data_IF_736810047979
#
_entry.id   IF_736810047979
#
_cell.length_a   1.000
_cell.length_b   1.000
_cell.length_c   1.000
_cell.angle_alpha   90.00
_cell.angle_beta   90.00
_cell.angle_gamma   90.00
#
_symmetry.space_group_name_H-M   'P 1'
#
loop_
_entity.id
_entity.type
_entity.pdbx_description
1 polymer ?
#
# COMPACT_ATOMS: atom_id res chain seq x y z
N UNK A 1 -6.27 -19.23 1.50
CA UNK A 1 -6.98 -18.20 0.91
C UNK A 1 -8.53 -18.56 1.06
N UNK A 2 -9.78 -17.56 1.86
CA UNK A 2 -10.81 -17.75 1.73
C UNK A 2 -11.30 -17.29 0.04
N UNK A 3 -11.97 -17.97 -0.52
CA UNK A 3 -12.29 -17.44 -1.82
C UNK A 3 -13.66 -16.47 -1.45
N UNK A 4 -14.25 -15.33 -2.18
CA UNK A 4 -15.34 -14.75 -1.87
C UNK A 4 -16.31 -15.32 -1.49
N UNK A 5 -16.64 -16.68 -2.25
CA UNK A 5 -17.63 -17.70 -1.66
C UNK A 5 -17.79 -17.99 -0.47
N UNK A 6 -16.29 -18.57 0.14
CA UNK A 6 -16.41 -19.20 1.61
C UNK A 6 -16.55 -17.92 2.47
N UNK A 7 -16.07 -16.49 1.85
CA UNK A 7 -16.87 -15.55 3.05
C UNK A 7 -18.22 -15.20 2.72
N UNK A 8 -18.90 -14.69 1.60
CA UNK A 8 -19.78 -15.02 1.18
C UNK A 8 -20.76 -15.74 1.97
N UNK A 9 -20.17 -17.19 2.38
CA UNK A 9 -21.48 -18.21 2.81
C UNK A 9 -21.33 -18.43 4.22
N UNK A 10 -19.60 -17.83 4.63
CA UNK A 10 -19.97 -17.44 5.98
C UNK A 10 -20.86 -16.03 6.85
N UNK A 11 -20.67 -15.03 5.64
CA UNK A 11 -21.21 -13.72 6.27
C UNK A 11 -22.75 -14.18 5.80
N UNK A 12 -23.65 -15.31 5.17
CA UNK A 12 -24.59 -15.09 4.57
C UNK A 12 -25.43 -16.18 6.15
N UNK A 13 -24.76 -17.07 6.39
CA UNK A 13 -24.75 -18.07 7.69
C UNK A 13 -24.82 -16.87 8.70
N UNK A 14 -24.02 -16.13 9.03
CA UNK A 14 -24.02 -15.34 10.34
C UNK A 14 -25.12 -14.32 9.97
N UNK A 15 -25.35 -13.43 8.91
CA UNK A 15 -27.04 -12.84 8.76
C UNK A 15 -28.11 -13.29 9.00
N UNK A 16 -28.27 -14.90 8.55
CA UNK A 16 -29.07 -15.90 9.16
C UNK A 16 -29.28 -15.99 10.38
N UNK A 17 -28.15 -16.27 10.90
CA UNK A 17 -28.37 -16.75 12.38
C UNK A 17 -28.81 -15.29 13.13
N UNK A 18 -28.63 -13.91 12.68
CA UNK A 18 -29.00 -12.77 13.31
C UNK A 18 -29.78 -11.98 12.40
N UNK A 19 -30.37 -12.88 11.56
CA UNK A 19 -31.67 -12.54 10.81
C UNK A 19 -32.92 -13.45 11.47
N UNK A 20 -32.74 -14.46 12.26
CA UNK A 20 -33.61 -15.68 12.47
C UNK A 20 -35.21 -15.62 12.97
N UNK A 21 -35.11 -14.13 13.87
CA UNK A 21 -36.43 -13.61 13.45
C UNK A 21 -37.43 -13.03 12.72
N UNK A 22 -36.40 -12.89 11.52
CA UNK A 22 -37.46 -12.52 10.23
C UNK A 22 -38.15 -13.85 9.92
N UNK A 23 -37.37 -15.18 9.63
CA UNK A 23 -37.70 -16.47 9.30
C UNK A 23 -38.63 -17.24 9.76
N UNK A 24 -38.75 -16.44 11.44
CA UNK A 24 -39.98 -16.70 12.27
C UNK A 24 -41.47 -16.27 12.15
N UNK A 25 -41.09 -14.69 11.44
CA UNK A 25 -42.32 -14.19 11.52
C UNK A 25 -42.98 -14.51 10.20
N UNK A 26 -41.90 -14.91 9.00
CA UNK A 26 -42.71 -14.93 8.00
C UNK A 26 -43.41 -16.66 7.86
N UNK A 27 -42.65 -17.30 8.87
CA UNK A 27 -43.63 -18.59 9.07
C UNK A 27 -44.63 -18.59 9.21
N UNK A 28 -44.66 -17.67 10.96
CA UNK A 28 -46.01 -17.74 11.74
C UNK A 28 -46.87 -16.71 11.00
N UNK A 29 -46.31 -15.64 9.78
CA UNK A 29 -47.41 -14.83 9.45
C UNK A 29 -48.03 -15.75 7.84
N UNK A 30 -47.02 -16.62 7.43
CA UNK A 30 -47.89 -17.22 6.20
C UNK A 30 -48.84 -18.34 7.15
N UNK A 31 -48.45 -18.75 7.88
CA UNK A 31 -49.41 -20.05 8.52
C UNK A 31 -50.84 -19.19 9.37
N UNK A 32 -50.77 -17.91 9.99
CA UNK A 32 -51.66 -17.47 10.13
C UNK A 32 -52.55 -16.95 9.21
N UNK A 33 -52.12 -16.04 7.87
CA UNK A 33 -52.39 -15.59 6.41
C UNK A 33 -53.34 -16.99 6.08
N UNK A 34 -52.48 -18.45 5.82
CA UNK A 34 -53.46 -19.55 5.87
C UNK A 34 -54.78 -19.93 6.08
N UNK A 35 -54.89 -19.39 7.37
CA UNK A 35 -56.11 -19.93 7.89
C UNK A 35 -56.92 -18.40 8.39
N UNK A 36 -56.79 -17.49 8.21
CA UNK A 36 -57.33 -16.24 8.03
C UNK A 36 -56.93 -15.37 6.68
N UNK A 37 -56.93 -15.64 5.63
CA UNK A 37 -56.74 -14.59 4.60
C UNK A 37 -57.47 -13.75 4.92
N UNK A 38 -56.85 -11.96 5.11
CA UNK A 38 -57.42 -10.87 5.31
C UNK A 38 -56.28 -9.83 5.73
N UNK A 39 -56.64 -8.42 5.44
CA UNK A 39 -55.53 -7.54 5.45
C UNK A 39 -55.35 -7.08 6.70
N UNK A 40 -55.46 -7.98 7.92
CA UNK A 40 -55.02 -7.68 9.53
C UNK A 40 -53.84 -7.47 9.34
N UNK A 41 -53.48 -8.13 11.10
CA UNK A 41 -52.74 -8.66 11.75
C UNK A 41 -51.15 -9.49 10.93
N UNK A 42 -52.09 -10.65 10.30
CA UNK A 42 -50.81 -11.28 9.94
C UNK A 42 -50.14 -10.97 8.25
N UNK A 43 -50.70 -9.79 7.99
CA UNK A 43 -50.14 -9.51 6.48
C UNK A 43 -49.27 -8.64 7.07
N UNK A 44 -49.09 -7.92 8.24
CA UNK A 44 -48.08 -7.09 8.86
C UNK A 44 -46.86 -7.87 9.17
N UNK A 45 -47.36 -9.45 9.85
CA UNK A 45 -46.29 -10.08 10.30
C UNK A 45 -45.33 -10.76 9.07
N UNK A 46 -46.07 -11.16 8.55
CA UNK A 46 -45.83 -11.85 6.70
C UNK A 46 -44.87 -11.10 6.35
N UNK A 47 -45.65 -9.39 6.31
CA UNK A 47 -44.71 -8.29 5.41
C UNK A 47 -43.02 -8.42 5.97
N UNK A 48 -43.08 -7.85 7.45
CA UNK A 48 -42.08 -7.79 8.14
C UNK A 48 -41.21 -8.95 8.39
N UNK A 49 -41.56 -10.27 8.21
CA UNK A 49 -40.70 -11.29 8.12
C UNK A 49 -40.32 -11.34 6.74
N UNK A 50 -40.54 -10.59 5.42
CA UNK A 50 -40.33 -10.71 4.38
C UNK A 50 -39.30 -9.60 3.89
N UNK A 51 -39.73 -8.68 4.57
CA UNK A 51 -38.74 -7.44 4.72
C UNK A 51 -36.96 -7.71 5.60
N UNK A 52 -37.06 -8.69 6.69
CA UNK A 52 -36.02 -8.90 7.53
C UNK A 52 -35.49 -10.55 6.45
N UNK A 53 -35.81 -11.11 5.72
CA UNK A 53 -35.76 -12.35 5.15
C UNK A 53 -34.63 -11.82 3.67
N UNK A 54 -35.48 -10.62 3.26
CA UNK A 54 -34.81 -10.22 1.96
C UNK A 54 -33.51 -9.34 2.13
N UNK A 55 -33.51 -8.45 3.72
CA UNK A 55 -32.23 -8.36 4.11
C UNK A 55 -30.93 -9.09 4.17
N UNK A 56 -31.41 -9.94 4.42
CA UNK A 56 -30.09 -11.72 4.63
C UNK A 56 -28.98 -11.48 3.47
N UNK A 57 -29.57 -11.83 2.55
CA UNK A 57 -28.62 -11.51 1.65
C UNK A 57 -28.32 -10.44 0.76
N UNK A 58 -28.73 -9.55 1.14
CA UNK A 58 -28.36 -7.86 0.18
C UNK A 58 -27.31 -7.72 1.84
N UNK A 59 -27.11 -8.04 2.97
CA UNK A 59 -26.48 -8.02 3.96
C UNK A 59 -25.17 -8.80 3.66
N UNK A 60 -25.18 -9.89 3.84
CA UNK A 60 -24.56 -11.04 3.60
C UNK A 60 -23.41 -10.26 2.01
N UNK A 61 -24.03 -10.12 1.12
CA UNK A 61 -23.05 -9.56 0.17
C UNK A 61 -22.57 -8.21 0.60
N UNK A 62 -23.20 -7.42 1.29
CA UNK A 62 -22.74 -5.94 1.21
C UNK A 62 -21.32 -6.27 2.30
N UNK A 63 -21.07 -7.18 3.41
CA UNK A 63 -20.03 -7.34 4.14
C UNK A 63 -19.18 -8.24 3.16
N UNK A 64 -19.35 -9.16 2.40
CA UNK A 64 -18.56 -9.82 1.61
C UNK A 64 -18.10 -9.16 0.39
N UNK A 65 -18.51 -8.39 0.19
CA UNK A 65 -17.85 -7.12 -0.69
C UNK A 65 -16.93 -6.03 0.08
N UNK A 66 -17.23 -6.03 0.99
CA UNK A 66 -16.13 -5.02 1.77
C UNK A 66 -14.76 -5.70 2.41
N UNK A 67 -15.40 -6.98 2.91
CA UNK A 67 -14.16 -8.19 2.96
C UNK A 67 -13.10 -8.07 1.77
N UNK A 68 -14.07 -8.58 0.44
CA UNK A 68 -13.05 -9.21 -0.12
C UNK A 68 -13.37 -8.07 -1.53
N UNK A 69 -12.68 -7.08 -1.70
CA UNK A 69 -12.77 -5.67 -2.61
C UNK A 69 -12.50 -5.97 -3.76
N UNK A 70 -13.73 -6.73 -4.63
CA UNK A 70 -13.51 -6.44 -6.08
C UNK A 70 -13.16 -5.36 -6.99
N UNK A 71 -12.61 -5.08 -7.94
CA UNK A 71 -12.88 -3.82 -8.72
C UNK A 71 -13.56 -4.40 -10.09
N UNK A 72 -14.29 -3.14 -10.36
CA UNK A 72 -15.11 -3.49 -11.32
C UNK A 72 -14.97 -1.83 -12.38
N UNK A 73 -15.10 -1.92 -13.73
CA UNK A 73 -15.63 -1.16 -14.50
C UNK A 73 -16.86 0.24 -13.45
N UNK A 74 -17.26 0.03 -12.85
CA UNK A 74 -18.19 1.08 -11.83
C UNK A 74 -17.32 1.67 -11.00
N UNK A 75 -16.54 1.42 -10.53
CA UNK A 75 -15.08 2.18 -9.74
C UNK A 75 -14.00 3.07 -10.80
N UNK A 76 -14.20 2.97 -12.28
CA UNK A 76 -14.09 3.74 -12.75
C UNK A 76 -14.20 5.19 -12.58
N UNK A 77 -12.58 5.85 -11.94
CA UNK A 77 -12.78 7.66 -11.61
C UNK A 77 -13.17 8.21 -13.31
N UNK A 78 -14.09 9.36 -12.76
CA UNK A 78 -14.86 9.96 -14.22
C UNK A 78 -14.65 11.77 -13.69
N UNK A 79 -13.63 12.13 -14.41
CA UNK A 79 -13.76 13.87 -14.50
C UNK A 79 -12.84 14.24 -13.15
N UNK A 80 -12.03 13.86 -12.71
CA UNK A 80 -11.13 14.12 -11.33
C UNK A 80 -10.82 15.53 -11.49
N UNK A 81 -10.47 16.34 -10.71
CA UNK A 81 -9.86 17.69 -10.64
C UNK A 81 -8.35 17.38 -10.20
N UNK A 82 -7.91 16.19 -10.61
CA UNK A 82 -6.54 15.77 -10.44
C UNK A 82 -6.09 14.88 -11.79
N UNK A 83 -5.44 15.66 -12.51
CA UNK A 83 -4.77 14.66 -13.69
C UNK A 83 -3.47 14.12 -13.14
N UNK A 84 -3.80 12.50 -12.45
CA UNK A 84 -2.53 12.17 -12.27
C UNK A 84 -1.59 11.70 -13.83
N UNK A 85 0.07 12.18 -13.48
CA UNK A 85 0.98 11.84 -14.89
C UNK A 85 1.16 10.27 -14.50
N UNK A 86 1.96 9.50 -15.26
CA UNK A 86 2.07 7.70 -15.43
C UNK A 86 3.09 7.57 -14.10
N UNK A 87 3.89 9.09 -13.83
CA UNK A 87 5.14 8.63 -12.80
C UNK A 87 4.73 9.33 -11.21
N UNK A 88 3.28 9.63 -10.87
CA UNK A 88 2.67 10.57 -10.48
C UNK A 88 2.13 9.22 -9.04
N UNK A 89 3.07 9.63 -7.92
CA UNK A 89 2.11 8.78 -6.64
C UNK A 89 1.70 9.65 -5.21
N UNK A 90 0.42 9.88 -5.36
CA UNK A 90 0.09 10.91 -3.84
C UNK A 90 -0.04 9.64 -2.64
N UNK A 91 0.64 10.36 -1.69
CA UNK A 91 0.31 9.33 -0.43
C UNK A 91 -0.05 10.62 0.81
N UNK A 92 -1.13 9.81 1.48
CA UNK A 92 -1.06 10.79 2.67
C UNK A 92 -1.53 10.13 3.80
N UNK A 93 -0.12 10.49 4.68
CA UNK A 93 0.22 9.55 5.55
C UNK A 93 -0.62 9.97 7.24
N UNK A 94 -0.73 9.67 7.89
CA UNK A 94 -1.25 10.35 9.27
C UNK A 94 0.09 11.20 9.95
N UNK A 95 -0.93 12.45 10.66
CA UNK A 95 0.19 13.37 11.21
C UNK A 95 1.22 12.54 12.22
N UNK A 96 2.08 13.06 12.10
CA UNK A 96 3.18 12.87 13.59
C UNK A 96 3.00 13.18 14.47
N UNK A 97 3.21 13.20 15.92
CA UNK A 97 3.25 13.73 17.16
C UNK A 97 3.72 14.93 16.76
N UNK A 98 3.85 16.40 16.95
CA UNK A 98 4.03 17.80 16.83
C UNK A 98 5.38 17.54 17.77
N UNK A 99 7.17 17.55 17.39
CA UNK A 99 7.86 17.51 18.19
C UNK A 99 7.94 19.07 18.98
N UNK A 100 8.86 19.18 19.61
CA UNK A 100 9.14 20.57 20.59
C UNK A 100 8.88 21.85 19.25
N UNK A 101 8.78 22.83 19.46
CA UNK A 101 8.93 23.98 19.16
C UNK A 101 10.15 24.00 18.45
N UNK A 102 10.92 24.00 19.36
CA UNK A 102 12.84 23.87 19.53
C UNK A 102 13.14 22.84 18.94
N UNK A 103 12.56 21.93 18.25
CA UNK A 103 13.44 20.53 17.73
C UNK A 103 13.50 20.91 16.26
N UNK A 104 15.09 20.68 15.84
CA UNK A 104 15.55 21.00 14.89
C UNK A 104 15.25 20.02 13.97
N UNK A 105 14.89 20.33 12.33
CA UNK A 105 14.97 18.77 11.00
C UNK A 105 16.23 18.87 10.94
N UNK A 106 16.23 17.31 10.85
CA UNK A 106 17.69 16.51 10.54
C UNK A 106 17.67 15.64 9.71
N UNK A 107 18.25 15.23 8.87
CA UNK A 107 18.42 14.06 8.42
C UNK A 107 18.98 12.71 9.11
N UNK A 108 18.16 11.40 9.27
CA UNK A 108 18.63 10.26 10.02
C UNK A 108 18.58 9.09 9.12
N UNK A 109 20.01 8.30 9.21
CA UNK A 109 20.23 7.44 8.26
C UNK A 109 19.31 5.97 9.37
N UNK A 110 18.67 5.27 8.80
CA UNK A 110 18.26 3.93 9.21
C UNK A 110 19.74 2.72 9.08
N UNK A 111 20.39 2.63 10.26
CA UNK A 111 21.24 1.59 10.36
C UNK A 111 20.84 -0.22 10.46
N UNK A 112 20.11 -0.38 11.52
CA UNK A 112 19.15 -1.62 11.67
C UNK A 112 17.56 -1.16 11.86
N UNK A 113 16.85 -2.23 11.35
CA UNK A 113 15.31 -2.12 11.49
C UNK A 113 14.91 -3.64 12.25
N UNK A 114 14.35 -3.45 13.83
CA UNK A 114 14.21 -4.89 13.94
C UNK A 114 12.26 -4.63 14.60
N UNK A 115 11.18 -5.61 14.39
CA UNK A 115 9.96 -5.31 15.06
C UNK A 115 9.93 -5.63 16.59
N UNK A 116 9.90 -4.83 17.07
CA UNK A 116 9.62 -5.10 18.77
C UNK A 116 8.32 -5.65 18.92
N UNK A 117 7.24 -4.99 18.61
CA UNK A 117 5.77 -5.67 19.32
C UNK A 117 4.90 -5.53 18.22
N UNK A 118 4.24 -6.04 17.47
CA UNK A 118 3.02 -6.10 16.38
C UNK A 118 1.87 -7.39 17.04
N UNK A 119 0.53 -6.98 17.97
CA UNK A 119 0.12 -7.87 18.43
C UNK A 119 -1.23 -6.86 18.36
N UNK A 120 -2.04 -7.52 16.86
CA UNK A 120 -3.24 -7.78 16.37
C UNK A 120 -3.86 -8.28 17.50
N UNK A 121 -4.38 -7.85 19.39
CA UNK A 121 -5.47 -9.11 19.57
C UNK A 121 -6.15 -9.29 19.58
N UNK A 122 -6.71 -10.03 18.76
CA UNK A 122 -8.00 -9.92 17.62
C UNK A 122 -7.58 -10.86 16.36
N UNK A 123 -8.59 -11.82 16.36
CA UNK A 123 -8.85 -12.50 14.59
C UNK A 123 -9.76 -10.78 13.97
N UNK A 124 -9.53 -10.23 14.07
CA UNK A 124 -9.79 -8.78 13.73
C UNK A 124 -10.44 -8.88 11.95
N UNK A 125 -11.82 -9.02 12.12
CA UNK A 125 -12.70 -9.53 11.02
C UNK A 125 -12.69 -8.02 10.15
N UNK A 126 -12.64 -7.14 10.94
CA UNK A 126 -12.61 -5.72 10.09
C UNK A 126 -13.00 -4.87 11.41
N UNK A 127 -11.80 -4.23 11.93
CA UNK A 127 -12.23 -2.68 12.97
C UNK A 127 -12.06 -1.23 12.46
N UNK A 128 -12.68 -0.60 12.47
CA UNK A 128 -13.02 0.81 12.49
C UNK A 128 -13.11 1.68 13.59
N UNK A 129 -11.92 2.44 13.81
CA UNK A 129 -12.07 3.41 15.17
C UNK A 129 -12.28 4.76 14.80
N UNK A 130 -13.44 5.62 15.80
CA UNK A 130 -13.80 6.38 15.84
C UNK A 130 -13.24 7.78 15.74
N UNK A 131 -12.54 8.83 15.34
CA UNK A 131 -11.78 9.69 15.43
C UNK A 131 -10.83 10.59 14.39
N UNK A 132 -9.69 10.84 14.39
CA UNK A 132 -8.28 11.24 13.63
C UNK A 132 -7.26 10.17 14.25
N UNK A 133 -7.08 9.35 15.32
CA UNK A 133 -6.35 8.52 15.89
C UNK A 133 -5.78 7.66 15.55
N UNK A 134 -4.98 7.01 15.13
CA UNK A 134 -4.15 5.44 14.79
C UNK A 134 -4.08 4.77 15.75
N UNK A 135 -4.94 3.53 16.09
CA UNK A 135 -4.72 2.87 17.25
C UNK A 135 -3.64 2.33 17.34
N UNK A 136 -3.00 2.65 18.36
CA UNK A 136 -1.37 1.53 19.36
C UNK A 136 -1.18 0.19 18.64
N UNK A 137 -2.65 -0.76 18.66
CA UNK A 137 -2.25 -1.66 18.42
C UNK A 137 -2.25 -2.44 17.36
N UNK A 138 -2.39 -1.33 15.84
CA UNK A 138 -2.21 -1.86 14.93
C UNK A 138 -1.27 -0.72 13.92
N UNK A 139 -0.43 -0.26 14.75
CA UNK A 139 0.75 0.60 14.82
C UNK A 139 1.98 0.08 15.09
N UNK A 140 2.62 -1.17 14.43
CA UNK A 140 4.06 -1.57 14.67
C UNK A 140 5.33 -0.66 15.11
N UNK A 141 5.25 -1.59 16.42
CA UNK A 141 6.36 -0.95 17.27
C UNK A 141 8.17 -1.36 16.67
N UNK A 142 8.77 -0.65 16.31
CA UNK A 142 9.87 -1.01 15.34
C UNK A 142 11.13 -0.17 16.60
N UNK A 143 11.85 -0.91 16.87
CA UNK A 143 13.66 -0.81 17.12
C UNK A 143 14.46 -0.29 16.31
N UNK A 144 14.51 0.87 16.36
CA UNK A 144 15.60 1.52 15.30
C UNK A 144 16.38 1.81 15.80
N UNK A 145 17.98 1.44 14.84
CA UNK A 145 18.85 2.14 15.21
C UNK A 145 19.69 3.10 14.70
N UNK A 146 19.58 4.58 14.43
CA UNK A 146 19.63 5.43 13.41
C UNK A 146 21.28 6.30 13.84
N UNK A 147 21.39 6.74 12.71
CA UNK A 147 22.67 7.84 12.66
C UNK A 147 22.19 8.99 11.94
N UNK A 148 21.92 10.27 13.02
CA UNK A 148 21.55 11.79 12.66
C UNK A 148 22.51 12.42 12.19
N UNK A 149 22.59 12.96 11.42
CA UNK A 149 22.91 14.34 10.89
C UNK A 149 22.71 15.56 11.40
N UNK A 150 23.84 16.11 11.37
CA UNK A 150 23.61 17.84 12.11
C UNK A 150 23.36 18.45 11.24
N UNK A 151 22.33 19.39 10.72
CA UNK A 151 21.79 19.94 9.33
C UNK A 151 22.66 20.67 9.17
N UNK A 152 23.53 21.88 9.76
CA UNK A 152 23.94 22.89 9.59
C UNK A 152 26.25 22.57 9.06
N UNK A 153 26.18 21.67 9.08
CA UNK A 153 27.60 20.92 8.84
C UNK A 153 27.95 20.30 7.72
N UNK A 154 28.14 20.56 6.88
CA UNK A 154 28.91 20.10 5.90
C UNK A 154 29.96 18.84 5.62
N UNK A 155 31.04 18.84 7.13
CA UNK A 155 31.83 17.85 7.60
C UNK A 155 31.00 16.74 8.78
N UNK A 156 31.34 15.12 7.86
CA UNK A 156 30.85 14.28 8.43
C UNK A 156 31.20 13.93 10.01
N UNK A 157 31.79 14.96 10.55
CA UNK A 157 32.53 15.04 11.74
C UNK A 157 31.38 15.12 13.09
N UNK A 158 30.43 15.41 13.00
CA UNK A 158 29.06 15.80 13.90
C UNK A 158 27.76 14.76 13.83
N UNK A 159 27.99 13.33 13.31
CA UNK A 159 26.81 12.62 13.68
C UNK A 159 27.02 12.11 14.50
N UNK A 160 25.53 11.42 15.20
CA UNK A 160 25.49 10.83 16.40
C UNK A 160 24.63 9.61 15.96
N UNK A 161 24.95 7.91 17.19
CA UNK A 161 24.36 7.88 16.67
C UNK A 161 22.70 7.53 18.24
N UNK A 162 21.40 7.10 17.61
CA UNK A 162 20.59 6.78 18.94
C UNK A 162 19.95 5.64 18.51
N UNK A 163 19.75 4.92 19.41
CA UNK A 163 18.72 3.45 19.46
C UNK A 163 17.53 3.79 20.39
N UNK A 164 16.60 3.41 19.55
CA UNK A 164 15.19 3.25 20.53
C UNK A 164 13.95 2.58 20.08
N UNK A 165 13.04 2.80 20.59
CA UNK A 165 11.22 1.93 19.86
C UNK A 165 10.61 3.16 19.17
N UNK A 166 9.96 3.21 18.11
CA UNK A 166 8.58 3.96 17.68
C UNK A 166 7.76 3.13 16.84
N UNK A 167 6.60 4.00 17.13
CA UNK A 167 5.36 3.68 16.46
C UNK A 167 5.62 4.08 15.09
N UNK A 168 5.30 3.28 14.23
CA UNK A 168 5.58 3.43 12.65
C UNK A 168 4.05 3.85 12.36
N UNK A 169 3.38 4.57 11.75
CA UNK A 169 2.30 4.32 10.91
C UNK A 169 2.39 3.59 9.76
N UNK A 170 1.88 2.86 9.21
CA UNK A 170 1.97 1.70 8.28
C UNK A 170 2.41 2.18 6.75
N UNK A 171 1.71 3.55 6.46
CA UNK A 171 2.61 3.84 4.57
C UNK A 171 3.41 4.68 5.21
N UNK A 172 4.56 4.76 6.26
CA UNK A 172 5.57 4.96 6.51
C UNK A 172 6.65 4.40 6.37
N UNK A 173 6.07 3.24 6.58
CA UNK A 173 7.19 1.14 6.79
C UNK A 173 8.37 1.74 5.52
N UNK A 174 8.25 2.00 4.59
CA UNK A 174 8.99 2.00 3.76
C UNK A 174 10.24 3.02 3.47
N UNK A 175 10.02 4.11 4.60
CA UNK A 175 10.71 5.13 4.85
C UNK A 175 11.91 4.45 5.54
N UNK A 176 11.46 3.35 6.26
CA UNK A 176 12.45 3.21 7.18
C UNK A 176 13.35 1.81 6.37
N UNK A 177 12.75 1.01 5.50
CA UNK A 177 13.23 0.30 4.43
C UNK A 177 14.31 0.97 3.66
N UNK A 178 14.19 2.20 3.25
CA UNK A 178 14.73 3.09 1.82
C UNK A 178 16.37 3.22 2.97
N UNK A 179 16.11 3.69 4.12
CA UNK A 179 17.14 3.72 5.31
C UNK A 179 17.10 4.98 5.38
N UNK A 180 16.51 6.02 5.21
CA UNK A 180 16.35 7.59 5.34
C UNK A 180 14.91 8.10 5.86
N UNK A 181 15.41 9.01 7.25
CA UNK A 181 13.93 9.46 7.94
C UNK A 181 14.39 11.15 7.95
N UNK A 182 13.38 11.49 7.96
CA UNK A 182 13.65 12.73 8.44
C UNK A 182 13.12 13.36 9.79
N UNK A 183 14.34 13.58 11.05
CA UNK A 183 13.49 13.70 12.49
C UNK A 183 13.54 15.39 12.49
N UNK A 184 12.79 15.33 14.18
CA UNK A 184 13.62 16.06 15.12
C UNK A 184 14.36 15.99 15.89
N UNK A 185 15.00 16.63 16.20
CA UNK A 185 16.22 16.88 17.37
C UNK A 185 16.34 18.03 18.34
N UNK A 186 15.69 17.69 19.42
CA UNK A 186 15.43 18.53 20.40
C UNK A 186 16.75 19.17 21.20
N UNK A 187 16.92 20.17 21.81
CA UNK A 187 18.25 20.58 21.96
C UNK A 187 17.91 20.37 23.53
N UNK A 188 19.16 19.08 24.20
CA UNK A 188 18.97 18.87 25.29
C UNK A 188 20.01 19.83 26.32
N UNK A 189 19.53 19.23 27.67
CA UNK A 189 20.06 20.27 28.83
C UNK A 189 22.22 19.97 28.23
N UNK A 190 22.95 20.78 29.00
CA UNK A 190 24.21 19.84 29.02
C UNK A 190 24.77 18.93 29.69
N UNK A 191 24.70 17.68 29.10
CA UNK A 191 25.13 16.14 29.55
C UNK A 191 23.74 15.42 29.25
N UNK A 192 22.81 15.66 28.69
CA UNK A 192 21.40 15.24 28.51
C UNK A 192 21.50 14.65 26.66
N UNK A 193 21.20 13.32 26.78
CA UNK A 193 21.23 13.04 25.56
C UNK A 193 19.88 13.25 24.40
N UNK A 194 20.24 13.98 23.17
CA UNK A 194 19.57 14.42 22.18
C UNK A 194 18.78 13.90 22.22
N UNK A 195 16.77 14.21 22.24
CA UNK A 195 16.01 13.75 22.00
C UNK A 195 15.64 13.55 20.84
N UNK A 196 15.22 12.60 19.94
CA UNK A 196 15.20 12.31 18.33
C UNK A 196 13.72 11.65 18.29
N UNK A 197 13.22 12.44 17.37
CA UNK A 197 11.55 12.32 16.88
C UNK A 197 11.49 12.02 15.64
N UNK A 198 10.95 10.92 14.88
CA UNK A 198 11.14 10.85 13.68
C UNK A 198 9.63 11.89 12.91
N UNK A 199 10.03 12.67 12.04
CA UNK A 199 9.23 13.17 11.42
C UNK A 199 8.20 12.29 10.28
N UNK A 200 7.55 11.22 10.60
CA UNK A 200 6.85 10.51 9.43
C UNK A 200 6.61 10.66 7.91
N UNK A 201 5.46 11.78 7.90
CA UNK A 201 5.16 12.39 6.68
C UNK A 201 6.13 12.44 5.50
N UNK A 202 7.39 13.31 6.62
CA UNK A 202 8.49 13.93 6.01
C UNK A 202 9.59 13.03 5.74
N UNK A 203 9.79 11.89 6.03
CA UNK A 203 10.73 11.06 6.54
C UNK A 203 9.75 10.32 5.25
N UNK A 204 8.31 9.85 5.11
CA UNK A 204 8.33 9.45 3.33
C UNK A 204 8.81 10.08 2.37
N UNK A 205 8.54 11.57 2.26
CA UNK A 205 9.05 12.27 0.85
C UNK A 205 10.35 12.05 0.99
N UNK A 206 11.29 12.25 1.73
CA UNK A 206 12.95 11.63 2.06
C UNK A 206 13.20 10.60 1.68
N UNK A 207 12.50 9.67 1.86
CA UNK A 207 12.96 8.35 1.33
C UNK A 207 12.64 8.12 -0.69
N UNK A 208 11.64 8.94 -0.77
CA UNK A 208 10.79 8.75 -2.21
C UNK A 208 10.23 8.16 -2.34
N UNK A 209 9.43 7.14 -1.19
CA UNK A 209 8.41 7.11 -1.35
C UNK A 209 6.91 7.39 -1.65
N UNK A 210 6.70 8.69 -1.19
CA UNK A 210 6.40 9.56 -1.38
C UNK A 210 6.86 10.76 -2.74
N UNK A 211 6.27 11.10 -3.87
CA UNK A 211 6.87 11.88 -5.54
C UNK A 211 6.34 13.02 -4.59
N UNK A 212 7.60 14.20 -4.85
CA UNK A 212 7.48 15.51 -4.98
C UNK A 212 8.11 16.17 -5.90
N UNK A 213 6.83 16.88 -6.58
CA UNK A 213 7.58 18.11 -7.61
C UNK A 213 7.06 19.44 -7.22
N UNK A 214 7.85 20.58 -7.75
CA UNK A 214 7.81 22.01 -7.51
C UNK A 214 7.36 22.39 -9.00
N UNK A 215 6.47 23.24 -8.91
CA UNK A 215 5.91 24.17 -10.17
C UNK A 215 6.54 25.79 -9.91
N UNK A 216 7.57 26.20 -10.73
CA UNK A 216 8.37 27.69 -10.36
C UNK A 216 7.32 28.52 -10.66
N UNK A 217 7.56 29.46 -10.44
CA UNK A 217 7.38 30.85 -10.49
C UNK A 217 6.29 30.93 -12.60
N UNK A 218 7.33 30.72 -13.02
CA UNK A 218 7.55 30.43 -14.63
C UNK A 218 6.24 29.75 -14.78
N UNK A 219 5.84 28.23 -13.99
CA UNK A 219 5.37 27.65 -14.13
C UNK A 219 5.70 25.79 -14.99
N UNK A 220 7.05 25.64 -15.02
CA UNK A 220 8.05 24.77 -15.41
C UNK A 220 7.76 23.89 -13.87
N UNK A 221 7.75 22.62 -14.39
CA UNK A 221 7.37 21.61 -13.08
C UNK A 221 8.82 20.56 -12.85
N UNK A 222 9.49 20.63 -12.11
CA UNK A 222 11.20 19.90 -12.00
C UNK A 222 10.42 19.06 -10.87
N UNK A 223 11.19 17.31 -10.98
CA UNK A 223 11.32 16.68 -9.94
C UNK A 223 12.05 16.58 -8.48
N UNK A 224 11.60 16.51 -7.47
CA UNK A 224 12.51 16.98 -6.50
C UNK A 224 12.67 15.66 -5.16
N UNK A 225 11.72 14.83 -6.06
CA UNK A 225 11.81 13.30 -5.01
C UNK A 225 13.21 13.02 -4.86
N UNK A 226 13.86 12.21 -3.99
CA UNK A 226 15.33 11.89 -3.79
C UNK A 226 16.13 12.59 -3.86
N UNK A 227 16.24 14.03 -3.96
CA UNK A 227 17.23 14.94 -3.85
C UNK A 227 17.08 15.46 -2.40
N UNK A 228 18.06 14.76 -1.58
CA UNK A 228 18.16 14.98 -0.22
C UNK A 228 18.19 15.89 0.24
N UNK A 229 19.05 16.76 -0.23
CA UNK A 229 19.66 18.22 -0.10
C UNK A 229 18.56 19.14 0.23
N UNK A 230 17.91 19.23 -1.41
CA UNK A 230 17.30 20.34 -1.58
C UNK A 230 15.78 19.43 -0.75
N UNK A 231 15.08 18.40 -0.84
CA UNK A 231 13.88 18.12 -0.13
C UNK A 231 14.13 18.64 1.46
N UNK A 232 15.23 18.51 2.25
CA UNK A 232 15.61 18.97 3.37
C UNK A 232 15.65 19.99 3.54
N UNK A 233 15.97 21.33 2.97
CA UNK A 233 15.76 22.54 2.91
C UNK A 233 14.38 23.29 2.55
N UNK A 234 13.67 22.30 1.27
CA UNK A 234 11.96 22.93 1.30
C UNK A 234 11.27 22.61 2.57
N UNK A 235 12.06 21.22 3.33
CA UNK A 235 10.92 21.04 4.38
C UNK A 235 11.01 22.18 5.85
N UNK A 236 12.56 22.39 5.45
CA UNK A 236 13.14 23.59 6.73
C UNK A 236 11.83 24.65 6.20
N UNK A 237 11.92 25.39 5.00
CA UNK A 237 11.15 26.40 4.71
C UNK A 237 9.92 25.90 4.98
N UNK A 238 9.07 24.75 4.65
CA UNK A 238 7.87 24.70 5.28
C UNK A 238 7.25 24.42 6.72
N UNK A 239 8.42 24.27 7.06
CA UNK A 239 8.14 24.01 9.36
C UNK A 239 8.19 25.64 9.06
N UNK A 240 8.94 26.44 9.06
CA UNK A 240 9.49 27.95 9.28
C UNK A 240 8.13 28.62 8.88
N UNK A 241 7.44 28.29 7.98
CA UNK A 241 6.16 29.08 7.85
C UNK A 241 4.61 28.43 8.08
N UNK A 242 4.99 27.31 8.96
CA UNK A 242 3.81 26.85 9.85
C UNK A 242 3.41 25.82 8.77
N UNK A 243 3.60 25.07 7.44
CA UNK A 243 3.22 24.39 6.87
C UNK A 243 3.15 25.07 5.13
N UNK A 244 3.32 24.16 4.02
CA UNK A 244 3.67 24.60 2.84
C UNK A 244 2.47 23.14 2.05
N UNK A 245 0.80 23.63 1.63
CA UNK A 245 0.18 22.76 0.98
C UNK A 245 0.52 22.19 -0.61
N UNK A 246 0.39 20.77 -0.54
CA UNK A 246 0.76 20.08 -1.84
C UNK A 246 -0.40 19.57 -2.28
N UNK A 247 -0.72 20.16 -3.83
CA UNK A 247 -1.63 19.58 -4.82
C UNK A 247 -1.03 17.99 -4.96
N UNK A 248 -1.59 17.03 -4.39
CA UNK A 248 -1.31 15.92 -4.52
C UNK A 248 0.03 15.68 -4.27
N UNK A 249 1.19 15.18 -5.22
CA UNK A 249 2.61 15.93 -5.10
C UNK A 249 3.14 16.35 -5.63
N UNK A 250 2.68 17.87 -6.18
CA UNK A 250 2.99 19.25 -6.51
C UNK A 250 3.24 20.09 -5.30
N UNK A 251 4.04 21.29 -5.41
CA UNK A 251 4.13 22.53 -4.44
C UNK A 251 4.18 23.63 -5.94
N UNK A 252 3.04 24.25 -5.73
CA UNK A 252 2.60 25.06 -7.01
C UNK A 252 3.66 26.58 -6.22
N UNK A 253 4.62 27.52 -6.70
CA UNK A 253 4.87 28.36 -5.85
C UNK A 253 3.86 29.72 -6.05
N UNK A 254 3.04 29.49 -7.26
CA UNK A 254 2.49 30.19 -7.99
C UNK A 254 1.21 30.82 -6.64
N UNK A 255 0.69 29.91 -5.98
CA UNK A 255 -0.25 29.50 -4.67
C UNK A 255 0.62 30.37 -4.06
N UNK A 256 1.58 30.40 -3.42
CA UNK A 256 2.71 30.75 -1.89
C UNK A 256 2.42 32.40 -2.01
N UNK A 257 2.54 32.71 -0.38
CA UNK A 257 2.75 34.18 -0.32
C UNK A 257 4.39 34.55 -1.10
N UNK A 258 4.71 35.28 -1.37
CA UNK A 258 5.56 36.34 -2.12
C UNK A 258 6.97 35.64 -1.42
N UNK A 259 7.21 35.98 -0.12
CA UNK A 259 8.16 35.40 0.48
C UNK A 259 8.82 34.34 0.82
N UNK A 260 7.88 33.00 1.08
CA UNK A 260 7.78 31.66 0.69
C UNK A 260 8.25 31.49 -0.68
N UNK A 261 7.42 31.64 -1.64
CA UNK A 261 7.69 31.55 -2.88
C UNK A 261 9.37 31.58 -3.41
N UNK A 262 9.64 32.94 -2.97
CA UNK A 262 10.79 33.80 -3.53
C UNK A 262 12.18 32.91 -2.74
N UNK A 263 11.95 32.11 -1.56
CA UNK A 263 12.71 31.11 -0.61
C UNK A 263 12.76 29.52 -1.87
N UNK A 264 11.63 29.29 -1.95
CA UNK A 264 11.78 28.17 -2.96
C UNK A 264 12.26 28.37 -4.10
N UNK A 265 11.78 29.50 -4.75
CA UNK A 265 12.22 29.79 -6.35
C UNK A 265 14.19 29.65 -5.87
N UNK A 266 14.87 30.27 -5.05
CA UNK A 266 16.23 30.55 -4.76
C UNK A 266 16.61 28.89 -4.82
N UNK A 267 15.99 27.98 -4.06
CA UNK A 267 16.17 26.45 -3.98
C UNK A 267 16.36 25.64 -5.47
N UNK A 268 15.19 25.92 -5.89
CA UNK A 268 15.01 25.84 -7.59
C UNK A 268 15.97 26.13 -8.29
N UNK A 269 16.80 27.64 -8.36
CA UNK A 269 17.93 28.37 -9.05
C UNK A 269 19.03 27.68 -8.56
N UNK A 270 19.42 27.84 -7.20
CA UNK A 270 20.40 26.45 -6.82
C UNK A 270 20.83 24.90 -7.36
N UNK A 271 19.44 24.82 -7.26
CA UNK A 271 19.91 22.82 -8.13
C UNK A 271 19.73 23.35 -9.56
N UNK A 272 19.21 23.85 -10.06
CA UNK A 272 19.44 24.32 -11.57
C UNK A 272 21.19 24.86 -12.01
N UNK A 273 21.84 25.54 -10.84
CA UNK A 273 23.07 25.44 -11.18
C UNK A 273 24.08 24.43 -10.80
N UNK A 274 23.72 24.12 -9.17
CA UNK A 274 24.22 23.10 -8.86
C UNK A 274 23.63 21.94 -8.52
N UNK A 275 23.36 20.96 -9.77
CA UNK A 275 21.79 19.91 -9.83
C UNK A 275 22.45 18.67 -9.03
N UNK A 276 21.76 18.42 -8.17
CA UNK A 276 21.79 17.40 -7.18
C UNK A 276 21.54 16.02 -7.48
N UNK A 277 22.34 15.09 -7.63
CA UNK A 277 22.23 13.54 -7.87
C UNK A 277 20.75 13.00 -6.98
N UNK A 278 20.28 12.16 -8.04
CA UNK A 278 19.30 11.72 -7.21
C UNK A 278 19.80 10.70 -6.08
N UNK A 279 19.40 10.58 -5.11
CA UNK A 279 20.04 9.45 -4.10
C UNK A 279 19.20 7.76 -4.81
N UNK A 280 19.86 6.99 -4.25
CA UNK A 280 19.42 5.70 -4.74
C UNK A 280 18.09 5.23 -3.95
N UNK A 281 17.44 4.43 -4.80
CA UNK A 281 15.97 4.13 -4.25
C UNK A 281 16.21 3.58 -2.91
N UNK A 282 17.79 2.60 -2.46
CA UNK A 282 17.78 1.78 -0.89
C UNK A 282 19.23 2.58 -0.27
N UNK A 283 19.60 2.86 0.52
CA UNK A 283 21.01 3.33 1.24
C UNK A 283 21.60 1.43 1.41
N UNK A 284 22.76 1.31 1.27
CA UNK A 284 23.58 0.31 1.52
C UNK A 284 22.92 -0.27 2.69
N UNK A 285 23.09 -1.45 3.30
CA UNK A 285 22.57 -1.93 4.47
C UNK A 285 20.83 -2.52 4.45
N UNK A 286 20.28 -2.34 3.40
CA UNK A 286 19.07 -2.61 3.15
C UNK A 286 18.47 -4.03 4.02
N UNK A 287 19.32 -5.04 3.70
CA UNK A 287 19.05 -6.48 4.56
C UNK A 287 19.14 -6.34 6.06
N UNK A 288 19.40 -5.62 6.76
CA UNK A 288 19.80 -5.24 8.19
C UNK A 288 18.38 -4.50 8.53
N UNK A 289 17.86 -3.60 7.53
CA UNK A 289 16.38 -3.05 7.88
C UNK A 289 15.27 -3.77 7.55
N UNK A 290 15.15 -4.57 6.63
CA UNK A 290 14.47 -5.98 5.91
C UNK A 290 13.28 -6.19 7.07
N UNK A 291 12.16 -5.15 7.09
CA UNK A 291 11.12 -6.06 8.00
C UNK A 291 10.00 -6.61 7.47
N UNK A 292 9.76 -6.63 6.15
CA UNK A 292 8.79 -7.62 5.31
C UNK A 292 8.53 -8.90 5.72
N UNK A 293 9.50 -9.77 6.71
CA UNK A 293 9.76 -10.92 6.83
C UNK A 293 8.58 -11.32 8.24
N UNK A 294 8.82 -9.79 8.91
CA UNK A 294 8.12 -9.54 10.11
C UNK A 294 7.25 -9.25 10.38
N UNK A 295 6.37 -8.58 9.26
CA UNK A 295 5.31 -8.20 9.25
C UNK A 295 3.93 -8.62 8.52
N UNK A 296 3.13 -8.51 8.87
CA UNK A 296 1.90 -9.40 8.58
C UNK A 296 1.76 -9.14 6.95
N UNK A 297 0.84 -10.24 6.22
CA UNK A 297 0.89 -10.10 4.45
C UNK A 297 1.16 -11.15 4.13
N UNK A 298 0.90 -11.67 2.50
CA UNK A 298 1.03 -13.14 2.07
C UNK A 298 2.88 -12.89 1.59
N UNK A 299 2.67 -14.10 1.46
CA UNK A 299 4.37 -14.58 0.94
C UNK A 299 3.95 -14.29 -0.30
N UNK A 300 5.65 -13.98 -0.66
CA UNK A 300 5.22 -13.72 -2.24
C UNK A 300 5.34 -15.29 -3.20
N UNK A 301 4.69 -15.31 -4.03
CA UNK A 301 4.74 -16.79 -4.92
C UNK A 301 4.71 -16.24 -6.66
N UNK A 302 4.84 -17.12 -7.13
CA UNK A 302 4.36 -17.01 -8.39
C UNK A 302 2.88 -17.35 -8.78
N UNK A 303 2.09 -17.66 -7.76
CA UNK A 303 0.82 -18.18 -7.56
C UNK A 303 -0.20 -19.50 -8.24
N UNK A 304 -1.17 -19.23 -7.63
CA UNK A 304 -1.87 -20.11 -8.10
C UNK A 304 -2.79 -19.76 -9.46
N UNK A 305 -2.55 -20.80 -10.50
CA UNK A 305 -3.88 -20.52 -11.73
C UNK A 305 -4.40 -22.05 -11.99
N UNK A 306 -6.21 -21.20 -11.81
CA UNK A 306 -6.83 -22.53 -12.25
C UNK A 306 -7.02 -22.69 -13.61
N UNK A 307 -7.31 -23.51 -14.13
CA UNK A 307 -7.13 -24.28 -15.56
C UNK A 307 -8.40 -23.68 -16.36
N UNK A 308 -9.39 -23.81 -15.75
CA UNK A 308 -10.37 -23.14 -16.52
C UNK A 308 -10.46 -21.56 -16.33
N UNK A 309 -9.62 -20.80 -15.38
CA UNK A 309 -9.69 -19.70 -15.42
C UNK A 309 -8.63 -18.99 -16.49
N UNK A 310 -7.71 -19.61 -16.93
CA UNK A 310 -6.58 -19.41 -17.77
C UNK A 310 -7.23 -19.76 -19.18
N UNK A 311 -7.78 -21.08 -19.41
CA UNK A 311 -8.66 -21.34 -20.47
C UNK A 311 -9.78 -20.86 -21.10
N UNK A 312 -10.62 -19.95 -19.95
CA UNK A 312 -11.84 -18.82 -20.74
C UNK A 312 -11.24 -17.75 -20.68
N UNK A 313 -9.88 -17.36 -21.08
CA UNK A 313 -9.78 -16.17 -20.92
C UNK A 313 -9.16 -14.98 -19.96
N UNK A 314 -8.88 -16.01 -18.62
CA UNK A 314 -8.68 -15.00 -17.25
C UNK A 314 -6.71 -14.96 -17.84
N UNK A 315 -6.85 -13.69 -17.27
CA UNK A 315 -5.56 -13.00 -17.20
C UNK A 315 -4.65 -11.99 -16.51
N UNK A 316 -3.56 -12.33 -16.39
CA UNK A 316 -3.24 -10.98 -14.98
C UNK A 316 -2.68 -9.80 -16.23
N UNK A 317 -3.13 -8.78 -15.03
CA UNK A 317 -2.19 -7.56 -15.58
C UNK A 317 -1.90 -6.96 -14.56
N UNK A 318 -0.55 -5.72 -14.97
CA UNK A 318 0.00 -4.70 -14.16
C UNK A 318 -0.63 -3.31 -13.89
N UNK A 319 -0.82 -3.28 -12.59
CA UNK A 319 -1.71 -1.67 -12.14
C UNK A 319 -0.69 -1.17 -11.35
N UNK A 320 -0.99 -0.23 -11.04
CA UNK A 320 0.08 0.80 -10.58
C UNK A 320 -0.69 1.99 -9.56
N UNK A 321 -0.37 1.96 -8.20
CA UNK A 321 -1.44 2.54 -7.47
C UNK A 321 -0.85 4.17 -7.60
N UNK A 322 -1.98 5.30 -7.97
CA UNK A 322 -1.54 6.43 -8.09
C UNK A 322 -1.65 7.24 -6.59
N UNK A 323 -2.84 6.88 -6.38
CA UNK A 323 -2.87 7.48 -4.72
C UNK A 323 -3.34 6.34 -3.62
N UNK A 324 -2.61 6.54 -2.48
CA UNK A 324 -2.73 6.09 -1.01
C UNK A 324 -3.07 7.17 -0.05
N UNK A 325 -4.51 6.71 0.53
CA UNK A 325 -4.84 7.69 1.81
C UNK A 325 -5.32 6.43 2.96
N UNK A 326 -4.92 6.88 3.65
CA UNK A 326 -5.01 6.11 5.29
C UNK A 326 -6.36 6.12 6.11
N UNK A 327 -6.84 5.28 6.40
CA UNK A 327 -7.96 5.26 6.91
C UNK A 327 -7.90 4.89 8.10
N UNK A 328 -8.44 5.13 9.28
CA UNK A 328 -8.90 4.25 10.77
C UNK A 328 -9.22 2.87 11.19
N UNK A 329 -9.09 2.07 9.34
CA UNK A 329 -9.68 1.04 9.62
C UNK A 329 -8.85 0.18 9.42
N UNK A 330 -8.94 -1.08 10.34
CA UNK A 330 -7.76 -2.21 9.65
C UNK A 330 -8.44 -3.47 9.68
N UNK A 331 -7.77 -4.42 8.59
CA UNK A 331 -8.69 -5.49 8.45
C UNK A 331 -7.41 -6.64 8.28
N UNK A 332 -7.34 -8.11 8.69
CA UNK A 332 -6.84 -8.95 8.47
C UNK A 332 -5.04 -8.62 8.95
N UNK A 333 -3.95 -8.65 7.59
CA UNK A 333 -2.97 -7.92 7.52
C UNK A 333 -2.60 -6.85 7.10
N UNK A 334 -3.61 -5.60 7.20
CA UNK A 334 -3.22 -4.04 7.38
C UNK A 334 -4.22 -3.41 7.36
N UNK A 335 -3.82 -1.82 7.19
CA UNK A 335 -4.84 -0.88 7.03
C UNK A 335 -5.05 -1.10 5.48
N UNK A 336 -6.67 -1.02 5.86
CA UNK A 336 -7.89 -0.51 4.98
C UNK A 336 -7.63 0.83 4.45
N UNK A 337 -6.89 1.09 3.01
CA UNK A 337 -7.21 2.13 2.40
C UNK A 337 -7.52 2.55 1.35
N UNK A 338 -7.79 3.91 1.08
CA UNK A 338 -8.82 4.68 -0.18
C UNK A 338 -7.43 4.78 -0.87
N UNK A 339 -7.91 4.13 -2.28
CA UNK A 339 -6.76 3.78 -3.38
C UNK A 339 -7.39 4.42 -4.49
N UNK A 340 -6.27 4.78 -5.42
CA UNK A 340 -6.91 5.17 -6.98
C UNK A 340 -5.59 4.36 -7.66
N UNK A 341 -5.75 3.67 -8.66
CA UNK A 341 -5.22 2.74 -9.40
C UNK A 341 -5.45 3.14 -10.75
N UNK A 342 -4.11 2.94 -11.75
CA UNK A 342 -4.03 2.97 -12.83
C UNK A 342 -3.97 1.46 -13.09
N UNK A 343 -5.21 1.41 -13.82
CA UNK A 343 -5.42 -0.22 -14.53
C UNK A 343 -5.20 -0.25 -16.31
N UNK A 344 -3.87 -1.20 -16.39
CA UNK A 344 -3.27 -1.56 -17.90
C UNK A 344 -4.68 -2.45 -18.44
N UNK A 345 -5.12 -2.66 -18.98
CA UNK A 345 -6.32 -3.64 -19.69
C UNK A 345 -5.27 -4.35 -20.52
N UNK A 346 -5.75 -5.50 -20.78
CA UNK A 346 -4.73 -6.43 -22.14
C UNK A 346 -5.50 -5.83 -23.21
N UNK A 347 -4.63 -6.77 -24.52
CA UNK A 347 -5.54 -6.42 -25.68
C UNK A 347 -5.75 -5.18 -26.28
N UNK A 348 -4.68 -4.03 -25.88
CA UNK A 348 -4.72 -2.46 -26.41
C UNK A 348 -5.65 -1.41 -25.79
N UNK A 349 -6.81 -1.99 -24.99
CA UNK A 349 -7.65 -1.08 -24.30
C UNK A 349 -6.99 0.17 -23.49
N UNK A 350 -7.50 1.15 -23.80
CA UNK A 350 -6.14 3.00 -22.85
C UNK A 350 -6.94 2.45 -21.48
N UNK A 351 -5.56 2.58 -20.75
CA UNK A 351 -5.36 2.69 -19.08
C UNK A 351 -7.10 3.76 -18.34
N UNK A 352 -7.27 2.76 -17.53
CA UNK A 352 -8.12 3.32 -16.62
C UNK A 352 -7.54 4.19 -15.04
N UNK A 353 -8.29 4.83 -14.79
CA UNK A 353 -8.07 5.04 -13.34
C UNK A 353 -9.02 4.81 -12.47
N UNK A 354 -8.94 3.80 -11.71
CA UNK A 354 -9.90 3.14 -10.49
C UNK A 354 -10.21 3.38 -9.02
N UNK A 355 -10.92 4.23 -8.36
CA UNK A 355 -10.83 4.28 -7.03
C UNK A 355 -11.70 3.01 -6.41
N UNK A 356 -10.81 2.56 -5.28
CA UNK A 356 -11.61 1.68 -4.52
C UNK A 356 -10.57 1.51 -2.96
N UNK A 357 -11.41 1.01 -2.04
CA UNK A 357 -10.63 1.22 -0.87
C UNK A 357 -10.42 -0.35 -0.55
N UNK A 358 -9.12 -0.85 -0.63
CA UNK A 358 -8.17 -2.23 -0.43
C UNK A 358 -7.63 -2.34 1.18
N UNK A 359 -7.76 -3.63 1.50
CA UNK A 359 -6.67 -3.75 2.79
C UNK A 359 -5.31 -3.97 2.17
N UNK A 360 -3.89 -3.01 2.40
CA UNK A 360 -3.14 -3.35 1.90
C UNK A 360 -2.29 -4.14 2.93
N UNK A 361 -1.36 -4.85 2.45
CA UNK A 361 -1.06 -5.77 3.54
C UNK A 361 0.33 -5.27 3.67
N UNK A 362 1.02 -5.05 5.20
CA UNK A 362 2.13 -4.72 5.82
C UNK A 362 3.27 -4.91 5.25
N UNK A 363 4.13 -6.19 4.89
CA UNK A 363 4.77 -6.49 4.08
C UNK A 363 4.92 -5.62 2.85
N UNK A 364 4.00 -5.48 2.27
CA UNK A 364 4.33 -4.60 0.42
C UNK A 364 4.20 -3.22 1.22
N UNK A 365 3.67 -2.78 2.21
CA UNK A 365 3.70 -1.32 2.35
C UNK A 365 5.44 -0.75 2.53
N UNK A 366 6.18 -1.68 3.40
CA UNK A 366 8.09 -1.43 3.15
C UNK A 366 8.45 -1.48 1.87
N UNK A 367 7.89 -2.14 0.76
CA UNK A 367 8.79 -2.12 -0.59
C UNK A 367 7.88 -0.75 -1.27
N UNK A 368 7.23 0.07 -0.68
CA UNK A 368 6.48 1.13 -1.57
C UNK A 368 7.92 1.94 -1.82
N UNK A 369 8.81 1.85 -1.24
CA UNK A 369 9.74 2.87 -1.67
C UNK A 369 10.73 2.41 -3.43
N UNK A 370 10.51 1.50 -3.77
CA UNK A 370 10.82 0.80 -4.56
C UNK A 370 9.79 0.33 -5.95
N UNK A 371 8.65 0.17 -5.07
CA UNK A 371 7.56 -0.13 -6.09
C UNK A 371 6.28 0.30 -5.98
N UNK A 372 5.58 0.92 -6.85
CA UNK A 372 3.85 1.10 -6.18
C UNK A 372 3.13 0.05 -7.21
N UNK A 373 3.71 -1.09 -7.64
CA UNK A 373 2.99 -1.96 -8.98
C UNK A 373 2.23 -2.93 -8.15
N UNK A 374 0.88 -3.35 -8.75
CA UNK A 374 0.37 -4.14 -8.01
C UNK A 374 0.13 -5.45 -9.18
N UNK A 375 -0.01 -6.64 -9.15
CA UNK A 375 -0.54 -7.80 -10.34
C UNK A 375 -2.08 -7.71 -9.75
N UNK A 376 -2.86 -7.43 -11.37
CA UNK A 376 -4.06 -7.89 -10.79
C UNK A 376 -4.73 -8.97 -11.55
N UNK A 377 -5.79 -10.02 -11.07
CA UNK A 377 -5.89 -11.51 -11.43
C UNK A 377 -7.24 -10.92 -12.28
N UNK A 378 -7.39 -11.01 -13.47
CA UNK A 378 -8.74 -10.42 -14.18
C UNK A 378 -9.44 -11.59 -14.81
N UNK A 379 -11.27 -11.28 -14.46
CA UNK A 379 -11.78 -12.63 -14.59
C UNK A 379 -11.81 -12.57 -15.94
N UNK A 380 -12.57 -13.96 -16.54
CA UNK A 380 -12.37 -14.55 -18.17
C UNK A 380 -13.12 -13.12 -19.01
N UNK A 381 -14.42 -12.93 -18.29
CA UNK A 381 -15.21 -12.21 -18.87
C UNK A 381 -14.59 -10.45 -18.92
N UNK A 382 -13.43 -10.42 -18.36
CA UNK A 382 -12.81 -8.69 -17.84
C UNK A 382 -13.62 -7.98 -17.42
N UNK A 383 -14.71 -8.00 -16.59
CA UNK A 383 -15.67 -7.72 -15.54
C UNK A 383 -15.03 -7.43 -14.36
N UNK A 384 -14.74 -7.82 -13.61
CA UNK A 384 -13.84 -7.40 -12.70
C UNK A 384 -12.45 -7.97 -12.35
N UNK A 385 -11.70 -7.20 -11.24
CA UNK A 385 -9.91 -7.42 -11.22
C UNK A 385 -9.72 -7.53 -9.91
N UNK A 386 -9.23 -8.90 -9.31
CA UNK A 386 -8.58 -8.33 -8.11
C UNK A 386 -6.90 -8.53 -8.09
N UNK A 387 -6.84 -8.11 -6.65
CA UNK A 387 -5.42 -8.04 -6.62
C UNK A 387 -4.87 -9.19 -6.27
N UNK A 388 -4.04 -9.55 -6.57
CA UNK A 388 -2.64 -11.37 -6.19
C UNK A 388 -1.95 -10.55 -5.37
N UNK A 389 -2.19 -10.71 -4.36
CA UNK A 389 -1.04 -10.09 -2.96
C UNK A 389 0.13 -10.58 -2.98
N UNK A 390 0.27 -12.02 -3.15
CA UNK A 390 1.10 -12.91 -3.39
C UNK A 390 1.89 -12.78 -4.38
N UNK A 391 1.62 -12.52 -5.60
CA UNK A 391 2.29 -12.09 -6.96
C UNK A 391 2.62 -10.93 -6.75
N UNK A 392 1.75 -10.00 -6.59
CA UNK A 392 2.69 -8.40 -6.00
C UNK A 392 2.94 -8.42 -5.03
N UNK A 393 4.02 -9.21 -4.16
CA UNK A 393 5.02 -9.25 -3.34
C UNK A 393 6.12 -9.55 -3.92
N UNK A 394 5.97 -10.82 -4.89
CA UNK A 394 6.69 -11.36 -5.39
C UNK A 394 7.07 -10.38 -6.53
N UNK A 395 6.73 -9.86 -7.38
CA UNK A 395 7.02 -8.72 -8.37
C UNK A 395 7.53 -7.39 -7.54
N UNK A 396 6.88 -7.20 -6.13
CA UNK A 396 7.46 -6.18 -5.35
C UNK A 396 9.24 -6.77 -4.75
N UNK A 397 9.68 -7.64 -4.93
CA UNK A 397 10.78 -8.19 -4.19
C UNK A 397 10.72 -8.40 -2.47
N UNK A 398 9.80 -8.33 -2.11
CA UNK A 398 9.56 -7.94 -0.88
C UNK A 398 9.55 -10.02 -0.56
N UNK A 399 9.69 -10.68 -1.31
CA UNK A 399 10.63 -12.37 -1.00
C UNK A 399 10.90 -12.55 -2.62
N UNK A 400 12.36 -13.30 -2.37
CA UNK A 400 12.99 -13.38 -3.01
C UNK A 400 12.87 -14.10 -3.72
N UNK A 401 12.33 -13.81 -5.38
CA UNK A 401 12.17 -14.99 -6.53
C UNK A 401 13.45 -15.48 -6.88
N UNK A 402 13.52 -16.81 -7.39
CA UNK A 402 14.74 -17.60 -8.01
C UNK A 402 14.20 -18.90 -8.95
N UNK A 403 14.89 -18.94 -10.56
CA UNK A 403 14.44 -20.35 -10.96
C UNK A 403 15.67 -20.94 -10.37
N UNK A 404 15.22 -22.21 -10.50
CA UNK A 404 16.09 -23.33 -10.84
C UNK A 404 16.27 -24.25 -12.11
N UNK A 405 17.20 -24.15 -13.11
CA UNK A 405 16.70 -24.14 -14.39
C UNK A 405 16.95 -26.06 -14.25
N UNK A 406 16.78 -26.34 -16.06
CA UNK A 406 17.07 -27.82 -16.23
C UNK A 406 18.03 -28.58 -15.60
N UNK A 407 18.89 -28.07 -15.60
CA UNK A 407 20.36 -28.17 -15.09
C UNK A 407 20.95 -28.14 -14.21
N UNK A 408 19.97 -27.96 -12.83
CA UNK A 408 19.68 -27.77 -11.64
C UNK A 408 20.43 -26.21 -11.08
N UNK A 409 21.11 -25.62 -12.03
CA UNK A 409 21.58 -24.34 -11.56
C UNK A 409 20.55 -23.13 -10.97
N UNK A 410 20.96 -22.32 -9.53
CA UNK A 410 19.75 -21.51 -9.29
C UNK A 410 20.57 -20.31 -10.14
N UNK A 411 19.38 -19.05 -10.20
CA UNK A 411 19.66 -17.96 -10.77
C UNK A 411 18.29 -16.90 -9.93
N UNK A 412 18.80 -16.21 -9.00
CA UNK A 412 18.39 -15.17 -8.08
C UNK A 412 17.69 -14.27 -9.31
N UNK A 413 16.50 -13.84 -8.90
CA UNK A 413 15.88 -13.26 -9.67
C UNK A 413 15.68 -11.59 -8.78
N UNK A 414 16.52 -11.30 -8.32
CA UNK A 414 16.61 -10.10 -7.47
C UNK A 414 16.94 -8.76 -8.43
N UNK A 415 16.06 -7.75 -8.37
CA UNK A 415 16.25 -6.68 -9.01
C UNK A 415 15.46 -6.83 -10.53
N UNK A 416 15.25 -7.94 -10.83
CA UNK A 416 14.38 -8.42 -12.31
C UNK A 416 13.01 -8.42 -11.81
N UNK A 417 12.21 -7.36 -11.71
CA UNK A 417 10.86 -6.98 -11.78
C UNK A 417 10.28 -7.89 -13.02
N UNK A 418 10.54 -6.93 -14.48
CA UNK A 418 10.01 -7.19 -15.05
C UNK A 418 10.51 -9.02 -16.12
N UNK A 419 11.31 -9.62 -15.37
CA UNK A 419 11.47 -11.09 -15.92
C UNK A 419 10.45 -11.60 -15.11
N UNK A 420 10.24 -11.17 -13.54
CA UNK A 420 9.40 -11.98 -12.83
C UNK A 420 7.94 -11.77 -12.87
N UNK A 421 7.91 -10.44 -13.84
CA UNK A 421 6.03 -10.93 -14.21
C UNK A 421 6.08 -11.13 -15.74
N UNK A 422 7.34 -11.49 -16.53
CA UNK A 422 6.70 -12.28 -17.54
C UNK A 422 6.60 -13.53 -17.72
N UNK A 423 7.18 -14.67 -16.15
CA UNK A 423 7.52 -15.88 -16.24
C UNK A 423 6.15 -15.98 -15.41
N UNK A 424 5.67 -14.99 -14.70
CA UNK A 424 3.57 -15.25 -14.16
C UNK A 424 2.60 -14.97 -15.23
N UNK A 425 2.92 -13.99 -16.23
CA UNK A 425 2.36 -14.23 -17.57
C UNK A 425 2.33 -15.87 -18.24
N UNK A 426 3.72 -16.16 -18.28
CA UNK A 426 3.98 -17.37 -19.32
C UNK A 426 2.94 -18.38 -18.19
N UNK A 427 3.47 -18.63 -16.81
CA UNK A 427 2.78 -19.47 -16.47
C UNK A 427 1.51 -19.46 -16.48
N UNK A 428 0.71 -17.94 -16.28
CA UNK A 428 -0.32 -18.09 -16.06
C UNK A 428 -1.29 -18.54 -17.66
N UNK A 429 -0.87 -17.70 -18.80
CA UNK A 429 -0.93 -18.41 -20.01
C UNK A 429 -1.10 -19.66 -20.64
N UNK A 430 -0.21 -20.93 -19.50
CA UNK A 430 -0.18 -22.11 -19.73
C UNK A 430 -0.64 -22.87 -18.70
N UNK A 431 -1.73 -21.96 -17.68
CA UNK A 431 -2.24 -22.68 -16.52
C UNK A 431 -1.37 -23.50 -15.57
N UNK A 432 -0.48 -22.85 -15.48
CA UNK A 432 0.45 -23.53 -14.89
C UNK A 432 0.72 -22.92 -13.20
N UNK A 433 0.03 -23.64 -12.38
CA UNK A 433 0.23 -22.95 -10.90
C UNK A 433 1.84 -23.12 -10.04
N UNK A 434 2.18 -22.29 -9.64
CA UNK A 434 3.40 -22.22 -8.85
C UNK A 434 2.98 -21.76 -7.89
N UNK A 435 2.50 -21.95 -6.51
CA UNK A 435 2.46 -21.27 -5.03
C UNK A 435 3.67 -21.31 -4.07
N UNK A 436 4.99 -20.90 -4.88
CA UNK A 436 6.49 -20.71 -4.18
C UNK A 436 6.74 -20.11 -5.02
N UNK A 437 7.63 -19.27 -3.89
CA UNK A 437 8.79 -18.51 -4.94
C UNK A 437 9.78 -18.55 -5.69
N UNK A 438 10.30 -19.93 -5.50
CA UNK A 438 11.13 -20.82 -6.53
C UNK A 438 10.53 -21.39 -7.36
N UNK A 439 10.99 -21.35 -8.85
CA UNK A 439 9.85 -21.70 -10.00
C UNK A 439 11.22 -23.24 -10.29
N UNK A 440 10.96 -24.30 -10.07
CA UNK A 440 11.62 -25.48 -10.33
C UNK A 440 11.15 -25.96 -11.69
N UNK A 441 12.15 -25.50 -12.64
CA UNK A 441 12.20 -26.41 -14.12
C UNK A 441 12.31 -27.93 -14.47
N UNK A 442 12.87 -28.19 -13.39
CA UNK A 442 13.11 -29.76 -13.63
C UNK A 442 12.06 -30.75 -13.17
N UNK A 443 10.78 -29.75 -12.55
CA UNK A 443 9.73 -30.51 -12.37
C UNK A 443 9.03 -30.81 -13.06
N UNK A 444 7.93 -32.18 -13.13
CA UNK A 444 7.39 -32.96 -14.29
C UNK A 444 6.62 -31.66 -15.08
N UNK A 445 5.69 -31.16 -14.53
CA UNK A 445 4.85 -29.80 -14.86
C UNK A 445 5.43 -29.14 -15.61
N UNK A 446 6.59 -28.79 -14.88
CA UNK A 446 7.06 -27.39 -15.99
C UNK A 446 8.01 -27.72 -17.71
N UNK A 447 8.78 -29.33 -17.68
CA UNK A 447 9.17 -29.51 -18.28
C UNK A 447 8.53 -29.16 -20.03
N UNK A 448 7.50 -29.20 -20.52
CA UNK A 448 6.87 -28.45 -21.54
C UNK A 448 7.21 -27.12 -22.20
N UNK A 449 7.40 -26.21 -21.21
CA UNK A 449 7.61 -25.18 -21.27
C UNK A 449 9.03 -24.21 -20.45
N UNK A 450 9.79 -25.50 -20.15
CA UNK A 450 11.15 -24.95 -19.91
C UNK A 450 12.23 -24.34 -20.50
N UNK A 451 11.93 -24.25 -21.85
CA UNK A 451 12.92 -23.71 -23.36
C UNK A 451 12.24 -22.63 -23.31
N UNK A 452 10.76 -21.90 -23.34
CA UNK A 452 9.90 -20.55 -23.39
C UNK A 452 10.60 -19.70 -21.58
N UNK A 453 10.33 -19.92 -20.57
CA UNK A 453 10.50 -20.04 -19.46
C UNK A 453 12.26 -19.75 -19.23
N UNK A 454 12.73 -20.80 -19.56
CA UNK A 454 14.72 -19.97 -19.78
C UNK A 454 15.24 -18.79 -21.00
N UNK A 455 14.22 -18.86 -21.68
CA UNK A 455 14.75 -17.64 -22.61
C UNK A 455 14.51 -16.52 -22.19
N UNK A 456 13.11 -16.63 -21.41
CA UNK A 456 12.20 -15.12 -20.71
C UNK A 456 13.52 -14.80 -19.25
N UNK A 457 14.60 -15.62 -18.86
CA UNK A 457 15.59 -15.50 -17.87
C UNK A 457 17.07 -14.84 -18.45
N UNK A 458 17.41 -15.19 -19.73
CA UNK A 458 18.39 -14.78 -20.20
C UNK A 458 18.11 -13.23 -20.53
#
# INVERSE_FOLDING_TARGET
>A
MRSYTSVFVGQLLLATVCCSAGLFLLFVGYDAWSDAPGWGWPVLVFGSGLVITVVIPVAATAAARQMFPRITRRHRVKGGRTSYEDDTFVMWTPGSQQGSAQGRLARADVLEASLSRYRPDGESTFTTHYGNYTPDEFTPLIKLRLRVHDAEVTDAATAFEVTGEWRVPSLCLSAITAGRLAVLVDPSAPGAEPTVTPHWPRSALLAGTRTCRVTDLEGRTAAVTRRVERQLQQMHISRDVGGVAMNGDTIDLRRLDPHTAARYAALADQDRTHPEAQAPVSEPGEEARRLADQLPGEQGTFGSVGRGWSRRGGVLIRARFLELRARTTFQDHGPVLDTILRIQPPGGTPPFDAARRLTVPMNYLTALHRTKEVVLSVSPNAASYDVDWARTNLLAGVTEAKVITPDGRELPLVGRPDTVWTLMNLLASHGLSNPSPVLDLRKRRMREVAGILMDACA
#
